data_IF_062445936271
#
_entry.id   IF_062445936271
#
_cell.length_a   1.000
_cell.length_b   1.000
_cell.length_c   1.000
_cell.angle_alpha   90.00
_cell.angle_beta   90.00
_cell.angle_gamma   90.00
#
_symmetry.space_group_name_H-M   'P 1'
#
loop_
_entity.id
_entity.type
_entity.pdbx_description
1 polymer ?
#
# COMPACT_ATOMS: atom_id res chain seq x y z
N UNK A 1 9.72 -14.79 -40.61
CA UNK A 1 8.36 -14.65 -40.68
C UNK A 1 7.62 -13.95 -39.74
N UNK A 2 6.73 -12.76 -40.40
CA UNK A 2 6.28 -11.63 -39.91
C UNK A 2 5.46 -12.05 -39.05
N UNK A 3 5.51 -11.04 -37.49
CA UNK A 3 4.97 -11.60 -36.13
C UNK A 3 3.36 -11.01 -36.78
N UNK A 4 2.35 -11.52 -37.06
CA UNK A 4 1.33 -11.14 -37.16
C UNK A 4 0.38 -10.28 -36.02
N UNK A 5 0.20 -8.73 -36.56
CA UNK A 5 -0.51 -7.98 -35.98
C UNK A 5 -1.59 -8.09 -35.50
N UNK A 6 -2.04 -9.19 -34.90
CA UNK A 6 -3.35 -9.79 -35.04
C UNK A 6 -4.04 -8.66 -33.31
N UNK A 7 -4.47 -8.29 -33.13
CA UNK A 7 -5.11 -7.75 -31.81
C UNK A 7 -6.62 -8.26 -32.07
N UNK A 8 -7.14 -8.03 -30.92
CA UNK A 8 -8.65 -8.95 -31.08
C UNK A 8 -8.84 -8.91 -29.74
N UNK A 9 -10.50 -9.34 -29.03
CA UNK A 9 -10.85 -9.17 -28.27
C UNK A 9 -11.67 -10.30 -27.25
N UNK A 10 -11.44 -10.92 -26.10
CA UNK A 10 -11.93 -11.58 -25.55
C UNK A 10 -13.29 -11.31 -24.65
N UNK A 11 -14.28 -11.52 -24.11
CA UNK A 11 -15.48 -11.01 -23.40
C UNK A 11 -15.97 -11.85 -22.58
N UNK A 12 -16.01 -11.82 -21.18
CA UNK A 12 -16.16 -12.06 -20.49
C UNK A 12 -17.46 -11.10 -19.01
N UNK A 13 -18.03 -11.80 -19.30
CA UNK A 13 -19.43 -11.11 -18.08
C UNK A 13 -19.49 -8.88 -18.78
N UNK A 14 -19.00 -8.24 -17.78
CA UNK A 14 -19.24 -6.74 -17.52
C UNK A 14 -17.26 -6.65 -18.04
N UNK A 15 -16.36 -7.87 -18.54
CA UNK A 15 -15.11 -7.36 -18.54
C UNK A 15 -15.07 -7.58 -20.58
N UNK A 16 -14.10 -6.72 -21.07
CA UNK A 16 -13.51 -6.97 -22.24
C UNK A 16 -11.95 -6.89 -22.37
N UNK A 17 -11.76 -7.78 -22.65
CA UNK A 17 -9.84 -8.01 -22.72
C UNK A 17 -9.41 -7.96 -23.76
N UNK A 18 -8.84 -6.74 -24.35
CA UNK A 18 -8.21 -6.86 -25.95
C UNK A 18 -6.45 -6.94 -25.49
N UNK A 19 -6.25 -8.22 -26.43
CA UNK A 19 -5.43 -8.78 -26.08
C UNK A 19 -4.29 -8.38 -27.41
N UNK A 20 -3.22 -8.24 -27.19
CA UNK A 20 -2.26 -7.61 -28.21
C UNK A 20 -0.96 -8.69 -27.37
N UNK A 21 -0.05 -9.25 -28.61
CA UNK A 21 1.87 -9.45 -28.08
C UNK A 21 2.21 -9.43 -27.05
N UNK A 22 2.12 -8.40 -26.59
CA UNK A 22 2.96 -7.75 -25.21
C UNK A 22 2.02 -6.71 -24.27
N UNK A 23 0.78 -6.58 -24.41
CA UNK A 23 -0.36 -6.35 -23.53
C UNK A 23 -1.65 -7.14 -23.52
N UNK A 24 -2.23 -6.72 -22.29
CA UNK A 24 -4.09 -7.18 -22.24
C UNK A 24 -4.28 -6.06 -21.58
N UNK A 25 -5.23 -5.28 -22.21
CA UNK A 25 -6.03 -4.01 -21.87
C UNK A 25 -7.39 -4.43 -21.06
N UNK A 26 -7.68 -4.46 -20.34
CA UNK A 26 -8.82 -4.60 -19.34
C UNK A 26 -9.66 -3.64 -19.45
N UNK A 27 -11.13 -3.76 -20.17
CA UNK A 27 -11.89 -2.45 -19.74
C UNK A 27 -13.51 -2.93 -19.34
N UNK A 28 -14.32 -2.18 -18.19
CA UNK A 28 -15.13 -2.65 -17.55
C UNK A 28 -16.01 -2.54 -19.18
N UNK A 29 -16.74 -2.99 -19.64
CA UNK A 29 -17.65 -2.95 -20.41
C UNK A 29 -19.33 -2.40 -20.51
N UNK A 30 -19.56 -2.27 -18.93
CA UNK A 30 -20.71 -1.84 -18.55
C UNK A 30 -21.07 0.03 -18.56
N UNK A 31 -19.34 0.29 -18.14
CA UNK A 31 -18.92 1.67 -18.16
C UNK A 31 -18.59 2.25 -19.18
N UNK A 32 -17.98 1.32 -20.02
CA UNK A 32 -16.55 1.63 -21.05
C UNK A 32 -15.45 1.94 -20.14
N UNK A 33 -14.71 1.47 -18.92
CA UNK A 33 -14.03 2.76 -18.17
C UNK A 33 -12.95 1.81 -17.94
N UNK A 34 -11.55 2.16 -18.38
CA UNK A 34 -10.19 1.39 -17.96
C UNK A 34 -10.42 0.72 -16.88
N UNK A 35 -9.80 -0.25 -16.44
CA UNK A 35 -9.28 -1.24 -15.71
C UNK A 35 -8.08 -1.88 -14.92
N UNK A 36 -7.32 -1.81 -15.81
CA UNK A 36 -6.29 -1.64 -16.23
C UNK A 36 -5.20 -2.53 -17.68
N UNK A 37 -4.28 -2.57 -17.51
CA UNK A 37 -3.51 -3.07 -18.48
C UNK A 37 -2.37 -4.15 -17.80
N UNK A 38 -2.47 -5.64 -18.25
CA UNK A 38 -1.22 -6.85 -18.07
C UNK A 38 -0.09 -6.39 -19.03
N UNK A 39 0.90 -5.90 -18.58
CA UNK A 39 2.65 -6.53 -20.03
C UNK A 39 2.44 -7.92 -18.83
N UNK A 40 2.78 -8.62 -20.28
CA UNK A 40 3.49 -9.97 -20.55
C UNK A 40 4.99 -9.92 -20.82
N UNK A 41 5.85 -10.06 -20.13
CA UNK A 41 7.08 -10.51 -20.87
C UNK A 41 7.74 -11.26 -20.13
N UNK A 42 8.85 -11.79 -20.95
CA UNK A 42 9.70 -12.52 -20.85
C UNK A 42 10.94 -12.05 -21.37
N UNK A 43 12.15 -11.94 -20.08
CA UNK A 43 13.28 -11.54 -20.48
C UNK A 43 14.50 -12.21 -21.41
N UNK A 44 15.13 -11.98 -21.70
CA UNK A 44 16.17 -12.67 -22.64
C UNK A 44 16.92 -13.96 -21.71
N UNK A 45 16.82 -15.18 -22.70
CA UNK A 45 16.71 -14.90 -24.39
C UNK A 45 15.71 -15.61 -25.10
N UNK A 46 14.35 -15.76 -24.11
CA UNK A 46 13.30 -16.12 -24.23
C UNK A 46 12.77 -14.96 -25.95
N UNK A 47 11.98 -15.59 -26.72
CA UNK A 47 11.86 -14.70 -28.15
C UNK A 47 10.42 -15.53 -28.21
N UNK A 48 9.10 -14.17 -28.60
CA UNK A 48 7.98 -14.63 -28.99
C UNK A 48 8.09 -15.31 -30.32
N UNK A 49 7.54 -16.63 -30.58
CA UNK A 49 7.70 -16.96 -31.61
C UNK A 49 5.96 -16.61 -32.14
N UNK A 50 4.98 -16.91 -31.69
CA UNK A 50 3.54 -16.53 -31.99
C UNK A 50 2.81 -16.43 -30.76
N UNK A 51 2.06 -15.42 -31.93
CA UNK A 51 0.59 -15.13 -30.78
C UNK A 51 -1.08 -15.29 -31.16
N UNK A 52 -1.40 -16.05 -31.36
CA UNK A 52 -3.06 -16.61 -31.90
C UNK A 52 -4.33 -16.05 -30.70
N UNK A 53 -4.99 -15.85 -31.45
CA UNK A 53 -6.19 -15.08 -30.63
C UNK A 53 -7.78 -15.92 -31.49
N UNK A 54 -8.10 -16.40 -30.81
CA UNK A 54 -9.63 -17.13 -30.92
C UNK A 54 -10.54 -16.87 -30.48
N UNK A 55 -11.93 -17.51 -30.45
CA UNK A 55 -13.01 -16.49 -29.68
C UNK A 55 -13.58 -16.11 -28.55
N UNK A 56 -12.87 -16.94 -27.56
CA UNK A 56 -12.60 -17.39 -26.24
C UNK A 56 -11.42 -17.64 -25.66
N UNK A 57 -9.98 -17.60 -26.49
CA UNK A 57 -8.54 -18.18 -26.23
C UNK A 57 -7.48 -16.82 -26.97
N UNK A 58 -7.20 -16.36 -25.92
CA UNK A 58 -5.50 -15.74 -26.31
C UNK A 58 -4.77 -16.73 -26.08
N UNK A 59 -3.58 -17.08 -27.05
CA UNK A 59 -2.33 -17.83 -26.83
C UNK A 59 -1.10 -17.12 -27.30
N UNK A 60 -0.15 -16.98 -26.08
CA UNK A 60 1.18 -16.58 -26.58
C UNK A 60 2.34 -18.29 -26.26
N UNK A 61 3.00 -17.67 -27.42
CA UNK A 61 4.32 -18.77 -27.05
C UNK A 61 5.43 -18.24 -27.38
N UNK A 62 5.93 -18.22 -26.46
CA UNK A 62 7.70 -18.59 -26.05
C UNK A 62 8.46 -19.43 -26.69
N UNK A 63 10.00 -19.31 -26.71
CA UNK A 63 10.88 -20.40 -26.70
C UNK A 63 12.09 -19.34 -26.88
N UNK A 64 12.73 -20.38 -25.93
CA UNK A 64 14.38 -20.40 -25.18
C UNK A 64 14.72 -21.81 -25.92
N UNK A 65 16.39 -21.42 -25.34
CA UNK A 65 17.30 -23.14 -25.93
C UNK A 65 16.83 -24.50 -25.24
N UNK A 66 15.94 -24.69 -26.00
CA UNK A 66 15.42 -26.47 -25.68
C UNK A 66 14.22 -26.30 -24.97
N UNK A 67 13.23 -25.30 -24.75
CA UNK A 67 12.36 -24.92 -23.95
C UNK A 67 11.75 -23.71 -24.44
N UNK A 68 9.74 -24.39 -24.02
CA UNK A 68 8.92 -23.70 -24.76
C UNK A 68 7.97 -23.39 -23.93
N UNK A 69 7.89 -22.14 -23.83
CA UNK A 69 6.40 -21.22 -22.94
C UNK A 69 5.27 -20.87 -23.68
N UNK A 70 4.13 -21.64 -23.01
CA UNK A 70 2.32 -20.95 -23.66
C UNK A 70 2.07 -20.72 -22.55
N UNK A 71 1.78 -19.55 -22.60
CA UNK A 71 0.60 -18.68 -21.78
C UNK A 71 -0.76 -18.97 -22.63
N UNK A 72 -1.97 -19.65 -21.96
CA UNK A 72 -3.21 -19.41 -22.33
C UNK A 72 -4.02 -18.50 -21.30
N UNK A 73 -4.82 -17.41 -21.97
CA UNK A 73 -5.66 -16.31 -21.29
C UNK A 73 -7.25 -17.38 -21.85
N UNK A 74 -8.03 -17.70 -21.19
CA UNK A 74 -9.32 -18.25 -21.35
C UNK A 74 -10.50 -17.35 -21.21
N UNK A 75 -11.27 -17.08 -21.81
CA UNK A 75 -12.80 -16.03 -21.32
C UNK A 75 -13.83 -17.19 -21.27
N UNK A 76 -14.18 -18.23 -20.66
CA UNK A 76 -15.36 -19.01 -20.80
C UNK A 76 -16.41 -18.75 -19.57
N UNK A 77 -16.86 -19.72 -18.57
CA UNK A 77 -17.50 -19.73 -17.42
C UNK A 77 -16.41 -18.52 -16.68
N UNK A 78 -15.28 -18.16 -16.13
CA UNK A 78 -14.08 -17.77 -15.36
C UNK A 78 -13.15 -17.15 -16.38
N UNK A 79 -12.10 -16.01 -16.57
CA UNK A 79 -11.34 -15.95 -16.77
C UNK A 79 -10.42 -17.07 -16.48
N UNK A 80 -9.50 -17.43 -17.00
CA UNK A 80 -8.27 -18.55 -16.35
C UNK A 80 -7.35 -18.43 -16.98
N UNK A 81 -5.87 -17.82 -16.81
CA UNK A 81 -4.63 -17.64 -17.06
C UNK A 81 -3.88 -18.96 -16.58
N UNK A 82 -3.27 -19.52 -17.77
CA UNK A 82 -2.45 -21.24 -17.35
C UNK A 82 -1.21 -20.48 -18.52
N UNK A 83 -0.05 -20.53 -17.95
CA UNK A 83 1.16 -20.76 -18.26
C UNK A 83 1.73 -22.30 -18.32
N UNK A 84 2.29 -22.78 -19.26
CA UNK A 84 2.84 -24.32 -19.11
C UNK A 84 4.07 -23.68 -19.83
N UNK A 85 5.00 -24.41 -18.78
CA UNK A 85 6.84 -24.76 -19.51
C UNK A 85 7.14 -25.92 -19.63
N UNK A 86 7.92 -26.28 -21.36
CA UNK A 86 8.18 -27.56 -21.15
C UNK A 86 9.19 -27.66 -21.88
N UNK A 87 10.16 -28.14 -21.22
CA UNK A 87 11.64 -28.19 -21.62
C UNK A 87 11.73 -29.56 -22.73
N UNK A 88 12.38 -29.48 -23.77
CA UNK A 88 12.45 -30.46 -24.80
C UNK A 88 14.09 -31.18 -23.93
N UNK A 89 14.93 -30.38 -24.05
CA UNK A 89 16.08 -30.85 -23.02
C UNK A 89 16.00 -30.34 -21.69
N UNK A 90 16.97 -31.22 -20.93
CA UNK A 90 16.93 -30.97 -19.54
C UNK A 90 17.65 -29.44 -19.19
N UNK A 91 16.59 -28.51 -18.12
CA UNK A 91 17.81 -27.03 -18.32
C UNK A 91 17.93 -27.50 -16.29
N UNK A 92 18.92 -26.81 -16.01
CA UNK A 92 19.08 -25.98 -14.46
C UNK A 92 19.01 -24.60 -14.58
N UNK A 93 18.57 -24.37 -13.59
CA UNK A 93 18.32 -22.64 -13.42
C UNK A 93 18.26 -22.06 -14.50
N UNK A 94 16.56 -22.09 -14.67
CA UNK A 94 15.87 -21.04 -15.86
C UNK A 94 16.33 -19.72 -14.88
N UNK A 95 17.58 -18.84 -16.46
CA UNK A 95 17.59 -17.57 -15.61
C UNK A 95 16.74 -16.36 -15.58
N UNK A 96 15.31 -16.84 -16.55
CA UNK A 96 13.77 -15.74 -16.09
C UNK A 96 12.56 -16.31 -16.62
N UNK A 97 11.73 -16.73 -15.82
CA UNK A 97 10.91 -16.96 -16.39
C UNK A 97 9.89 -16.05 -16.84
N UNK A 98 8.36 -15.95 -17.11
CA UNK A 98 7.66 -15.02 -17.68
C UNK A 98 7.25 -14.00 -16.29
N UNK A 99 7.33 -13.21 -16.71
CA UNK A 99 6.54 -11.58 -15.66
C UNK A 99 5.43 -11.26 -16.13
N UNK A 100 4.23 -10.95 -15.08
CA UNK A 100 3.07 -10.44 -15.53
C UNK A 100 3.39 -9.10 -15.06
N UNK A 101 3.40 -7.67 -15.48
CA UNK A 101 3.02 -6.45 -14.85
C UNK A 101 2.06 -5.88 -14.88
N UNK A 102 0.68 -6.04 -14.01
CA UNK A 102 0.29 -5.46 -13.88
C UNK A 102 -0.27 -3.92 -13.66
N UNK A 103 -0.87 -3.04 -14.62
CA UNK A 103 -0.99 -1.91 -13.81
C UNK A 103 -2.44 -1.60 -14.39
N UNK A 104 -3.24 -1.33 -12.67
CA UNK A 104 -4.41 -0.87 -12.52
C UNK A 104 -4.90 0.15 -13.28
N UNK A 105 -6.40 0.93 -12.66
CA UNK A 105 -6.50 2.16 -12.60
C UNK A 105 -5.96 2.84 -11.36
N UNK A 106 -6.03 1.95 -10.18
CA UNK A 106 -5.43 2.40 -8.88
C UNK A 106 -4.11 1.17 -8.69
N UNK A 107 -3.43 2.19 -7.71
CA UNK A 107 -2.51 0.58 -7.53
C UNK A 107 -3.15 -0.84 -7.37
N UNK A 108 -2.43 -1.44 -7.09
CA UNK A 108 -2.76 -2.98 -7.33
C UNK A 108 -2.21 -3.62 -6.05
N UNK A 109 -2.45 -3.62 -4.97
CA UNK A 109 -2.04 -4.63 -4.09
C UNK A 109 -2.01 -5.81 -4.73
N UNK A 110 -0.84 -6.57 -4.12
CA UNK A 110 -0.59 -7.75 -4.85
C UNK A 110 -0.08 -8.75 -3.56
N UNK A 111 -0.03 -10.16 -3.25
CA UNK A 111 0.70 -11.10 -2.63
C UNK A 111 0.98 -12.11 -3.44
N UNK A 112 2.72 -12.35 -3.67
CA UNK A 112 3.91 -12.93 -4.10
C UNK A 112 4.08 -13.96 -2.95
N UNK A 113 3.08 -14.52 -2.86
CA UNK A 113 2.76 -15.92 -1.91
C UNK A 113 3.51 -17.10 -2.25
N UNK A 114 4.61 -17.36 -2.83
CA UNK A 114 5.04 -18.23 -3.63
C UNK A 114 3.91 -19.66 -4.54
N UNK A 115 3.36 -20.56 -3.56
CA UNK A 115 2.36 -21.65 -4.18
C UNK A 115 1.08 -20.76 -4.25
N UNK A 116 1.19 -19.36 -3.55
CA UNK A 116 -0.57 -18.71 -3.16
C UNK A 116 -0.41 -17.68 -3.80
N UNK A 117 -1.29 -17.19 -4.35
CA UNK A 117 -1.38 -15.36 -5.41
C UNK A 117 -2.28 -14.95 -4.83
N UNK A 118 -2.50 -13.43 -4.81
CA UNK A 118 -3.94 -12.54 -5.01
C UNK A 118 -3.11 -11.36 -5.36
N UNK A 119 -4.03 -10.92 -6.23
CA UNK A 119 -3.76 -9.53 -7.00
C UNK A 119 -4.96 -8.97 -7.24
N UNK A 120 -5.29 -8.01 -6.10
CA UNK A 120 -6.53 -7.02 -6.63
C UNK A 120 -6.27 -5.99 -8.00
N UNK A 121 -7.08 -6.89 -8.41
CA UNK A 121 -6.87 -5.81 -10.14
C UNK A 121 -7.85 -4.83 -10.29
N UNK A 122 -8.48 -4.31 -9.39
CA UNK A 122 -9.52 -3.05 -9.48
C UNK A 122 -10.02 -3.68 -8.14
N UNK A 123 -10.88 -1.73 -8.18
CA UNK A 123 -11.74 -2.03 -6.56
C UNK A 123 -12.22 -0.68 -7.19
N UNK A 124 -13.70 -1.13 -7.39
CA UNK A 124 -14.68 0.31 -7.63
C UNK A 124 -15.00 1.07 -6.77
N UNK A 125 -15.04 2.49 -6.48
CA UNK A 125 -15.65 3.23 -5.47
C UNK A 125 -17.07 3.23 -4.77
N UNK A 126 -18.05 3.27 -6.14
CA UNK A 126 -19.38 3.34 -5.94
C UNK A 126 -19.98 2.11 -5.89
N UNK A 127 -20.03 0.96 -6.50
CA UNK A 127 -20.33 -0.20 -5.90
C UNK A 127 -19.78 -0.94 -5.20
N UNK A 128 -18.80 -0.78 -4.82
CA UNK A 128 -17.54 -1.95 -4.38
C UNK A 128 -16.82 -2.71 -4.86
N UNK A 129 -17.78 -3.56 -5.73
CA UNK A 129 -17.14 -4.71 -6.79
C UNK A 129 -15.72 -4.74 -6.66
N UNK A 130 -14.78 -5.54 -6.43
CA UNK A 130 -13.52 -5.98 -6.81
C UNK A 130 -13.37 -7.38 -7.72
N UNK A 131 -12.48 -7.26 -8.79
CA UNK A 131 -11.80 -7.99 -9.47
C UNK A 131 -10.59 -8.40 -8.83
N UNK A 132 -10.71 -9.67 -9.17
CA UNK A 132 -9.25 -10.33 -8.32
C UNK A 132 -8.05 -11.50 -9.41
N UNK A 133 -6.76 -11.21 -9.45
CA UNK A 133 -6.30 -12.85 -9.81
C UNK A 133 -6.06 -13.22 -8.91
N UNK A 134 -6.23 -15.21 -8.70
CA UNK A 134 -5.97 -15.85 -7.37
C UNK A 134 -5.52 -16.99 -8.08
N UNK A 135 -3.94 -17.11 -7.52
CA UNK A 135 -3.52 -18.18 -8.12
C UNK A 135 -4.23 -19.59 -7.63
N UNK A 136 -4.20 -20.67 -8.33
CA UNK A 136 -4.55 -21.83 -8.23
C UNK A 136 -3.64 -23.07 -8.07
N UNK A 137 -2.37 -22.56 -8.87
CA UNK A 137 -1.54 -23.46 -8.69
C UNK A 137 -0.13 -22.72 -9.29
N UNK A 138 0.98 -23.42 -8.79
CA UNK A 138 2.37 -23.30 -9.25
C UNK A 138 3.10 -22.29 -8.31
N UNK A 139 3.85 -21.11 -8.66
CA UNK A 139 4.72 -20.23 -8.10
C UNK A 139 4.69 -19.20 -8.57
N UNK A 140 4.46 -17.82 -7.39
CA UNK A 140 4.62 -16.72 -7.65
C UNK A 140 5.77 -16.15 -6.98
N UNK A 141 6.47 -15.00 -7.39
CA UNK A 141 7.47 -14.11 -6.70
C UNK A 141 6.89 -12.95 -7.23
N UNK A 142 7.75 -11.39 -6.24
CA UNK A 142 7.65 -10.68 -6.38
C UNK A 142 9.17 -10.35 -7.68
N UNK A 143 8.74 -9.49 -8.65
CA UNK A 143 9.81 -8.99 -9.35
C UNK A 143 9.65 -7.93 -10.17
N UNK A 144 10.73 -7.19 -10.79
CA UNK A 144 11.01 -5.43 -10.91
C UNK A 144 10.37 -4.90 -11.46
N UNK A 145 9.29 -5.86 -12.19
CA UNK A 145 8.11 -5.14 -12.99
C UNK A 145 6.55 -5.82 -12.87
N UNK A 146 6.36 -6.19 -11.71
CA UNK A 146 5.26 -6.71 -10.98
C UNK A 146 5.30 -8.17 -10.37
N UNK A 147 4.88 -8.99 -11.07
CA UNK A 147 4.67 -10.77 -10.40
C UNK A 147 5.34 -11.02 -11.75
N UNK A 148 6.50 -12.83 -11.16
CA UNK A 148 7.15 -13.38 -11.86
C UNK A 148 6.24 -14.61 -11.71
N UNK A 149 5.86 -15.47 -12.42
CA UNK A 149 4.97 -16.16 -12.54
C UNK A 149 5.55 -17.94 -12.15
N UNK A 150 6.90 -17.63 -12.31
CA UNK A 150 7.68 -18.77 -11.71
C UNK A 150 8.28 -19.30 -10.67
N UNK A 151 9.09 -20.21 -10.05
CA UNK A 151 10.07 -20.09 -9.47
C UNK A 151 11.64 -19.63 -9.29
N UNK A 152 12.33 -19.06 -9.08
CA UNK A 152 13.27 -18.44 -9.06
C UNK A 152 14.57 -20.18 -9.51
N UNK A 153 15.12 -19.93 -10.68
CA UNK A 153 16.01 -21.35 -10.83
C UNK A 153 15.23 -22.55 -11.06
N UNK A 154 14.04 -22.42 -11.12
CA UNK A 154 13.45 -23.52 -12.40
C UNK A 154 14.35 -24.73 -12.49
N UNK A 155 14.34 -26.12 -12.13
CA UNK A 155 15.21 -27.13 -12.98
C UNK A 155 13.73 -28.00 -13.41
N UNK A 156 14.25 -28.39 -15.00
CA UNK A 156 12.76 -28.88 -15.45
C UNK A 156 13.86 -30.49 -16.55
N UNK A 157 13.28 -31.65 -16.16
CA UNK A 157 13.98 -32.76 -16.73
C UNK A 157 13.56 -32.66 -18.26
N UNK A 158 14.33 -33.31 -19.54
CA UNK A 158 13.81 -33.46 -20.17
C UNK A 158 12.02 -34.26 -21.02
N UNK A 159 11.34 -33.56 -20.91
CA UNK A 159 9.71 -33.80 -21.50
C UNK A 159 8.89 -34.09 -20.29
N UNK A 160 9.37 -32.92 -19.15
CA UNK A 160 8.65 -32.51 -18.11
C UNK A 160 8.23 -31.21 -18.51
N UNK A 161 6.91 -30.79 -17.79
CA UNK A 161 6.27 -29.56 -17.63
C UNK A 161 5.95 -29.04 -16.44
N UNK A 162 6.57 -27.94 -16.05
CA UNK A 162 5.79 -26.91 -14.78
C UNK A 162 4.64 -25.99 -15.54
N UNK A 163 3.62 -25.44 -14.09
CA UNK A 163 2.85 -25.02 -14.45
C UNK A 163 2.27 -23.68 -13.34
N UNK A 164 1.88 -22.93 -13.92
CA UNK A 164 1.21 -21.91 -13.24
C UNK A 164 0.09 -21.50 -13.57
N UNK A 165 -1.45 -21.74 -12.93
CA UNK A 165 -2.51 -21.51 -13.46
C UNK A 165 -3.48 -20.28 -12.32
N UNK A 166 -4.02 -19.68 -13.10
CA UNK A 166 -5.07 -18.14 -12.18
C UNK A 166 -6.23 -18.35 -12.87
N UNK A 167 -7.49 -17.98 -11.89
CA UNK A 167 -8.39 -17.12 -11.96
C UNK A 167 -8.14 -15.85 -12.03
N UNK A 168 -9.35 -15.36 -12.56
CA UNK A 168 -9.53 -13.89 -12.62
C UNK A 168 -11.17 -14.37 -11.95
N UNK A 169 -11.20 -13.79 -10.87
CA UNK A 169 -12.65 -13.77 -10.23
C UNK A 169 -13.72 -12.46 -9.89
N UNK A 170 -14.79 -12.35 -9.49
CA UNK A 170 -14.88 -10.97 -9.09
C UNK A 170 -15.59 -11.58 -7.71
N UNK A 171 -16.09 -10.40 -6.91
CA UNK A 171 -16.24 -10.27 -5.22
C UNK A 171 -17.19 -9.44 -5.43
N UNK A 172 -18.09 -9.29 -4.62
CA UNK A 172 -18.91 -7.94 -4.38
C UNK A 172 -18.46 -6.92 -3.50
N UNK A 173 -16.92 -7.20 -2.66
CA UNK A 173 -16.57 -6.67 -2.09
C UNK A 173 -15.32 -6.95 -1.61
N UNK A 174 -14.89 -5.88 -1.18
CA UNK A 174 -12.70 -6.58 -0.76
C UNK A 174 -13.02 -7.19 0.61
N UNK A 175 -13.76 -7.43 1.01
CA UNK A 175 -13.70 -8.17 2.82
C UNK A 175 -14.04 -9.79 2.16
N UNK A 176 -14.83 -10.04 0.82
CA UNK A 176 -15.13 -11.10 -0.01
C UNK A 176 -13.63 -11.68 -0.96
N UNK A 177 -13.29 -10.54 -1.36
CA UNK A 177 -11.85 -10.84 -1.89
C UNK A 177 -10.86 -11.75 -1.25
N UNK A 178 -10.68 -11.01 0.78
CA UNK A 178 -9.66 -10.92 1.39
C UNK A 178 -10.14 -12.58 2.05
N UNK A 179 -11.62 -12.77 2.06
CA UNK A 179 -11.72 -13.99 2.36
C UNK A 179 -11.55 -15.13 1.73
N UNK A 180 -10.97 -15.04 0.75
CA UNK A 180 -10.62 -16.41 -0.44
C UNK A 180 -9.07 -16.50 0.15
N UNK A 181 -8.60 -15.58 0.71
CA UNK A 181 -7.02 -16.15 1.32
C UNK A 181 -7.09 -17.33 2.16
N UNK A 182 -5.37 -17.82 2.32
CA UNK A 182 -5.71 -19.36 2.53
C UNK A 182 -6.06 -19.12 4.52
N UNK A 183 -7.13 -19.69 4.88
CA UNK A 183 -7.71 -19.66 6.21
C UNK A 183 -6.61 -19.97 7.25
N UNK A 184 -5.23 -20.42 7.26
CA UNK A 184 -3.77 -20.63 8.44
C UNK A 184 -3.01 -19.13 8.68
N UNK A 185 -3.47 -18.06 7.46
CA UNK A 185 -2.99 -16.95 7.26
C UNK A 185 -3.19 -16.37 8.95
N UNK A 186 -2.40 -15.29 9.65
CA UNK A 186 -2.88 -14.84 10.57
C UNK A 186 -3.69 -13.47 10.32
N UNK A 187 -5.01 -13.60 11.44
CA UNK A 187 -5.97 -12.59 11.28
C UNK A 187 -5.12 -11.16 11.48
N UNK A 188 -4.35 -10.75 11.77
CA UNK A 188 -3.81 -9.41 12.04
C UNK A 188 -1.77 -10.11 11.34
N UNK A 189 -1.69 -9.03 10.81
CA UNK A 189 -0.45 -8.89 10.13
C UNK A 189 0.66 -7.84 10.40
N UNK A 190 0.01 -6.59 11.43
CA UNK A 190 0.74 -5.89 12.56
C UNK A 190 -0.08 -6.73 13.41
N UNK A 191 1.66 -6.99 14.22
CA UNK A 191 0.92 -7.12 16.04
C UNK A 191 2.88 -6.28 16.58
N UNK A 192 1.92 -5.95 17.77
CA UNK A 192 3.00 -5.16 19.02
C UNK A 192 4.30 -5.84 19.29
N UNK A 193 5.26 -5.06 19.42
CA UNK A 193 6.55 -5.68 19.54
C UNK A 193 6.41 -6.33 20.67
N UNK A 194 6.95 -7.67 20.51
CA UNK A 194 7.23 -8.77 21.82
C UNK A 194 6.08 -9.86 21.82
N UNK A 195 4.86 -9.36 21.00
CA UNK A 195 3.72 -10.18 20.70
C UNK A 195 3.59 -11.47 19.82
N UNK A 196 3.68 -12.53 20.25
CA UNK A 196 3.38 -13.98 19.34
C UNK A 196 2.25 -14.11 18.17
N UNK A 197 2.79 -14.51 17.08
CA UNK A 197 2.16 -15.17 15.81
C UNK A 197 1.53 -16.42 15.76
N UNK A 198 0.39 -16.51 15.88
CA UNK A 198 0.18 -18.10 15.39
C UNK A 198 0.10 -18.10 14.14
N UNK A 199 0.85 -20.01 13.29
CA UNK A 199 0.04 -20.12 12.10
C UNK A 199 -0.25 -21.26 12.42
N UNK A 200 -1.05 -21.12 12.31
CA UNK A 200 -2.57 -22.88 12.83
C UNK A 200 -1.74 -23.57 11.67
N UNK A 201 -1.17 -24.21 11.58
CA UNK A 201 -0.50 -25.40 10.31
C UNK A 201 0.62 -26.52 10.73
N UNK A 202 0.13 -27.57 11.81
CA UNK A 202 0.48 -28.46 12.47
C UNK A 202 1.91 -28.85 11.54
N UNK A 203 1.34 -29.60 10.32
CA UNK A 203 2.13 -30.19 9.06
C UNK A 203 3.25 -29.59 8.18
N UNK A 204 3.36 -27.71 8.81
CA UNK A 204 3.88 -27.11 7.62
C UNK A 204 4.98 -26.40 8.69
N UNK A 205 6.55 -27.00 7.88
CA UNK A 205 7.39 -25.80 8.46
C UNK A 205 7.80 -24.46 8.32
N UNK A 206 7.74 -23.54 9.66
CA UNK A 206 8.18 -22.43 9.27
C UNK A 206 9.22 -21.56 9.54
N UNK A 207 10.01 -20.83 8.42
CA UNK A 207 11.32 -20.27 8.70
C UNK A 207 11.43 -19.01 8.29
N UNK A 208 12.32 -18.33 8.91
CA UNK A 208 12.42 -16.87 8.88
C UNK A 208 13.22 -16.07 10.37
N UNK A 209 13.68 -15.13 10.05
CA UNK A 209 13.93 -14.54 11.14
C UNK A 209 13.24 -14.17 12.71
N UNK A 210 13.83 -14.22 13.42
CA UNK A 210 13.00 -14.48 14.87
C UNK A 210 13.12 -15.90 15.69
N UNK A 211 12.62 -15.95 16.59
CA UNK A 211 12.22 -17.33 17.53
C UNK A 211 10.87 -18.18 17.13
N UNK A 212 11.26 -18.91 16.35
CA UNK A 212 10.14 -20.38 16.14
C UNK A 212 9.82 -20.93 16.90
N UNK A 213 8.81 -21.26 17.89
CA UNK A 213 8.41 -22.54 18.61
C UNK A 213 7.20 -23.08 18.11
N UNK A 214 7.36 -24.79 17.77
CA UNK A 214 6.73 -25.36 16.66
C UNK A 214 5.85 -26.61 18.29
N UNK A 215 4.34 -26.96 17.97
CA UNK A 215 3.54 -28.00 18.48
C UNK A 215 2.48 -28.37 17.93
N UNK A 216 1.40 -29.19 18.64
CA UNK A 216 0.46 -29.83 17.83
C UNK A 216 -0.42 -28.90 17.09
N UNK A 217 -0.30 -27.91 17.60
CA UNK A 217 -1.26 -26.82 16.92
C UNK A 217 -0.72 -25.44 15.51
N UNK A 218 0.32 -25.75 15.68
CA UNK A 218 1.18 -25.41 14.47
C UNK A 218 2.51 -23.96 15.00
N UNK A 219 2.78 -23.18 14.14
CA UNK A 219 4.23 -22.82 14.72
C UNK A 219 3.98 -21.41 15.33
N UNK A 220 4.28 -21.00 16.61
CA UNK A 220 4.12 -19.78 17.31
C UNK A 220 5.75 -19.01 16.95
N UNK A 221 5.53 -17.72 16.35
CA UNK A 221 6.62 -16.89 15.90
C UNK A 221 6.94 -15.35 16.62
N UNK A 222 8.23 -14.83 16.87
CA UNK A 222 8.46 -14.16 17.95
C UNK A 222 9.06 -13.46 17.57
N UNK A 223 9.27 -12.21 17.12
CA UNK A 223 10.50 -11.51 16.44
C UNK A 223 10.48 -9.81 16.79
N UNK A 224 11.69 -8.92 17.05
CA UNK A 224 12.25 -7.61 17.16
C UNK A 224 11.52 -7.00 16.09
N UNK A 225 11.03 -5.59 16.40
CA UNK A 225 10.40 -4.70 16.03
C UNK A 225 11.07 -4.35 14.65
N UNK A 226 10.13 -4.78 13.80
CA UNK A 226 10.42 -4.46 12.27
C UNK A 226 9.39 -4.98 11.59
N UNK A 227 9.68 -5.10 9.90
CA UNK A 227 8.64 -6.37 9.14
C UNK A 227 9.88 -7.08 8.37
N UNK A 228 9.51 -8.35 8.77
CA UNK A 228 10.24 -9.89 8.43
C UNK A 228 9.33 -10.39 7.63
N UNK A 229 10.02 -11.29 6.96
CA UNK A 229 9.69 -11.94 5.61
C UNK A 229 9.48 -13.79 6.18
N UNK A 230 8.53 -14.62 6.45
CA UNK A 230 8.77 -16.00 6.51
C UNK A 230 8.13 -16.79 5.83
N UNK A 231 8.89 -17.88 5.55
CA UNK A 231 8.13 -18.82 4.73
C UNK A 231 7.83 -20.08 5.43
N UNK A 232 6.43 -20.69 5.31
CA UNK A 232 5.74 -21.61 5.31
C UNK A 232 5.96 -23.20 4.27
N UNK A 233 6.02 -23.96 4.60
CA UNK A 233 6.26 -24.68 3.60
C UNK A 233 6.10 -26.39 4.66
N UNK A 234 5.20 -27.05 3.72
CA UNK A 234 4.42 -28.34 3.86
C UNK A 234 3.82 -28.97 3.09
N UNK A 235 2.85 -29.96 2.91
CA UNK A 235 2.35 -30.47 2.05
C UNK A 235 0.92 -29.34 1.72
N UNK A 236 1.25 -28.93 0.12
CA UNK A 236 0.56 -28.39 -0.60
C UNK A 236 0.39 -26.67 0.05
N UNK A 237 1.63 -26.41 0.81
CA UNK A 237 2.10 -25.17 1.21
C UNK A 237 2.95 -24.94 0.94
N UNK A 238 3.75 -23.97 0.17
CA UNK A 238 5.44 -22.71 -0.18
C UNK A 238 5.15 -21.67 -0.47
N UNK A 239 4.81 -20.98 0.78
CA UNK A 239 4.50 -19.64 0.74
C UNK A 239 5.08 -18.80 1.19
N UNK A 240 5.00 -17.31 1.23
CA UNK A 240 6.10 -15.88 1.63
C UNK A 240 4.87 -15.47 2.31
N UNK A 241 4.83 -15.07 3.80
CA UNK A 241 4.22 -13.79 4.38
C UNK A 241 5.23 -13.12 4.93
N UNK A 242 4.69 -11.91 5.09
CA UNK A 242 5.81 -10.70 5.68
C UNK A 242 4.60 -10.28 6.56
N UNK A 243 4.97 -9.78 8.20
CA UNK A 243 4.90 -9.74 9.14
C UNK A 243 5.50 -8.61 9.82
N UNK A 244 4.42 -7.32 10.02
CA UNK A 244 5.15 -6.24 10.55
C UNK A 244 4.94 -6.72 12.66
N UNK A 245 6.02 -6.37 13.19
CA UNK A 245 6.28 -6.08 14.59
C UNK A 245 6.42 -4.49 14.93
N UNK A 246 5.02 -3.85 15.33
CA UNK A 246 5.26 -2.55 15.75
C UNK A 246 5.71 -1.84 17.07
N UNK A 247 6.59 -1.07 17.09
CA UNK A 247 7.07 -0.29 18.48
C UNK A 247 5.78 0.39 18.68
N UNK A 248 5.81 1.20 20.02
CA UNK A 248 4.86 1.91 19.93
C UNK A 248 4.83 3.14 19.42
N UNK A 249 4.68 3.81 18.79
CA UNK A 249 4.34 5.49 17.72
C UNK A 249 5.05 6.07 18.62
N UNK A 250 4.27 6.48 20.11
CA UNK A 250 5.04 7.52 21.10
C UNK A 250 6.60 7.06 21.65
N UNK A 251 6.73 5.83 21.38
CA UNK A 251 7.88 5.18 22.27
C UNK A 251 9.49 6.27 20.55
N UNK A 252 8.99 5.30 19.43
CA UNK A 252 9.86 5.88 18.13
C UNK A 252 9.30 7.65 18.13
N UNK A 253 8.15 8.02 18.26
CA UNK A 253 8.50 9.31 18.10
C UNK A 253 9.45 10.57 19.30
N UNK A 254 9.02 9.67 20.48
CA UNK A 254 9.70 10.56 21.53
C UNK A 254 11.43 10.27 21.19
N UNK A 255 11.91 8.81 20.95
CA UNK A 255 13.28 8.97 21.09
C UNK A 255 13.76 9.60 19.91
N UNK A 256 12.94 9.55 18.63
CA UNK A 256 13.67 10.85 17.62
C UNK A 256 13.45 11.77 17.68
N UNK A 257 12.26 12.37 18.70
CA UNK A 257 12.38 14.04 19.36
C UNK A 257 13.84 14.45 20.02
N UNK A 258 13.94 13.24 20.75
CA UNK A 258 15.36 13.48 21.63
C UNK A 258 16.74 13.89 21.28
N UNK A 259 16.45 13.12 19.81
CA UNK A 259 17.28 13.31 18.81
C UNK A 259 18.01 14.81 18.18
N UNK A 260 16.32 14.82 17.53
CA UNK A 260 16.38 16.47 17.24
C UNK A 260 16.50 16.94 18.00
N UNK A 261 16.14 16.93 19.27
CA UNK A 261 16.05 18.60 20.27
C UNK A 261 17.47 18.44 20.40
N UNK A 262 18.82 17.81 20.31
CA UNK A 262 20.17 17.84 20.50
C UNK A 262 21.27 18.43 19.10
N UNK A 263 19.99 18.79 18.02
CA UNK A 263 20.87 19.28 16.74
C UNK A 263 20.35 20.86 16.73
N UNK A 264 21.07 21.52 16.02
CA UNK A 264 21.00 22.94 15.50
C UNK A 264 19.52 22.90 14.58
N UNK A 265 18.38 24.05 15.71
CA UNK A 265 16.85 24.22 15.14
C UNK A 265 17.16 25.28 14.05
N UNK A 266 17.81 25.61 13.73
CA UNK A 266 17.97 26.47 12.42
C UNK A 266 18.05 25.88 11.08
N UNK A 267 18.57 24.53 10.79
CA UNK A 267 18.65 23.52 9.88
C UNK A 267 17.94 22.55 10.04
N UNK A 268 17.25 22.94 10.66
CA UNK A 268 15.71 21.71 11.02
C UNK A 268 14.56 21.35 9.68
N UNK A 269 13.74 20.73 9.53
CA UNK A 269 13.06 20.73 8.21
C UNK A 269 12.21 21.38 9.39
N UNK A 270 10.25 20.84 8.18
CA UNK A 270 9.03 21.13 9.37
C UNK A 270 8.49 20.07 10.08
N UNK A 271 9.09 18.81 9.65
CA UNK A 271 8.45 17.65 10.07
C UNK A 271 9.75 17.28 11.51
N UNK A 272 10.80 17.76 11.35
CA UNK A 272 11.61 17.59 12.68
C UNK A 272 11.13 18.22 13.81
N UNK A 273 10.66 19.98 13.24
CA UNK A 273 9.67 20.88 14.28
C UNK A 273 8.54 20.25 14.65
N UNK A 274 7.28 19.72 13.80
CA UNK A 274 6.67 18.73 14.02
C UNK A 274 6.63 17.77 15.26
N UNK A 275 7.83 17.22 14.99
CA UNK A 275 7.78 15.93 16.19
C UNK A 275 8.33 17.02 17.52
N UNK A 276 9.44 17.55 17.41
CA UNK A 276 9.53 18.47 18.71
C UNK A 276 8.00 19.19 19.62
N UNK A 277 7.44 19.89 17.89
CA UNK A 277 6.19 20.25 18.77
C UNK A 277 5.00 19.24 19.77
N UNK A 278 5.31 18.05 18.86
CA UNK A 278 4.30 16.67 19.54
C UNK A 278 5.00 16.35 21.07
N UNK A 279 6.42 16.41 20.84
CA UNK A 279 6.96 15.57 22.21
C UNK A 279 6.70 16.98 23.33
N UNK A 280 6.67 17.82 23.30
CA UNK A 280 6.42 18.51 24.21
C UNK A 280 4.78 19.18 24.65
N UNK A 281 4.15 18.84 23.95
CA UNK A 281 2.09 18.87 24.30
C UNK A 281 2.51 17.59 24.66
N UNK A 282 2.87 16.21 24.82
CA UNK A 282 3.13 14.98 24.75
C UNK A 282 3.53 14.47 26.62
N UNK A 283 4.43 15.80 26.91
CA UNK A 283 5.36 15.89 28.12
C UNK A 283 6.77 14.77 28.05
N UNK A 284 7.38 14.53 26.74
CA UNK A 284 8.09 13.34 25.87
C UNK A 284 9.68 14.38 25.77
N UNK A 285 9.16 15.57 26.01
CA UNK A 285 10.42 16.28 26.03
C UNK A 285 10.32 17.22 27.15
N UNK A 286 11.45 17.87 27.88
CA UNK A 286 11.24 19.14 28.96
C UNK A 286 10.79 20.35 28.01
N UNK A 287 9.66 21.16 28.57
CA UNK A 287 8.81 22.09 27.78
C UNK A 287 10.28 23.64 27.51
N UNK A 288 11.14 24.00 28.62
CA UNK A 288 11.81 24.96 28.20
C UNK A 288 13.04 24.38 27.13
N UNK A 289 13.25 23.05 26.78
CA UNK A 289 14.09 22.70 25.47
C UNK A 289 13.12 22.40 24.53
N UNK A 290 12.24 21.82 24.11
CA UNK A 290 11.33 21.62 23.31
C UNK A 290 11.46 24.09 22.82
N UNK A 291 10.90 24.49 23.49
CA UNK A 291 10.49 25.92 23.13
C UNK A 291 11.74 26.67 22.84
N UNK A 292 12.84 26.78 23.30
CA UNK A 292 14.06 27.08 22.86
C UNK A 292 14.38 27.03 21.74
N UNK A 293 13.89 24.89 20.79
CA UNK A 293 14.18 24.67 19.87
C UNK A 293 13.31 25.52 18.48
N UNK A 294 12.02 25.45 19.51
CA UNK A 294 10.82 25.68 18.19
C UNK A 294 10.95 27.52 18.24
N UNK A 295 11.31 28.41 19.16
CA UNK A 295 11.69 29.37 18.73
C UNK A 295 13.16 30.02 17.92
N UNK A 296 13.30 29.43 18.19
CA UNK A 296 14.39 29.71 17.06
C UNK A 296 14.47 29.12 15.67
N UNK A 297 13.99 27.93 15.50
CA UNK A 297 13.74 27.53 13.94
C UNK A 297 12.22 28.30 13.57
N UNK A 298 11.75 28.92 14.35
CA UNK A 298 10.11 29.86 14.00
C UNK A 298 11.09 31.27 13.56
N UNK A 299 11.89 31.55 14.07
CA UNK A 299 12.70 32.97 13.66
C UNK A 299 13.61 32.65 12.90
N UNK A 300 13.91 31.81 12.66
CA UNK A 300 14.93 31.31 11.28
C UNK A 300 13.79 31.48 10.16
N UNK A 301 12.32 30.76 10.41
CA UNK A 301 11.78 30.66 9.42
C UNK A 301 10.82 31.90 8.63
N UNK A 302 10.75 32.53 9.63
CA UNK A 302 9.58 34.12 9.85
C UNK A 302 10.87 34.98 9.45
N UNK A 303 11.95 35.25 9.90
CA UNK A 303 12.89 36.22 9.12
C UNK A 303 13.41 36.16 7.78
N UNK A 304 12.77 34.93 7.25
CA UNK A 304 13.43 34.60 5.64
C UNK A 304 12.34 34.79 4.43
N UNK A 305 12.24 35.98 4.35
CA UNK A 305 11.23 36.11 2.56
C UNK A 305 11.00 35.13 1.91
N UNK A 306 9.98 34.23 1.57
CA UNK A 306 10.20 33.97 0.24
C UNK A 306 10.14 31.86 0.25
N UNK A 307 10.55 31.40 1.45
CA UNK A 307 10.23 30.21 1.97
C UNK A 307 9.17 29.50 1.69
N UNK A 308 8.55 28.39 1.28
CA UNK A 308 7.57 27.93 1.09
C UNK A 308 7.22 27.47 2.70
N UNK A 309 6.53 27.70 2.78
CA UNK A 309 6.10 26.73 4.14
C UNK A 309 4.65 25.81 3.62
N UNK A 310 5.67 24.51 4.53
CA UNK A 310 4.62 23.27 4.24
C UNK A 310 3.54 22.97 5.55
N UNK A 311 2.98 22.15 5.26
CA UNK A 311 1.67 21.94 6.25
C UNK A 311 2.21 21.31 7.59
N UNK A 312 3.11 21.08 7.48
CA UNK A 312 4.05 20.43 9.05
C UNK A 312 3.99 21.51 9.57
N UNK A 313 4.94 22.34 9.25
CA UNK A 313 5.40 23.71 10.19
C UNK A 313 3.80 24.37 10.90
N UNK A 314 2.91 24.34 10.56
CA UNK A 314 1.60 25.15 11.00
C UNK A 314 1.83 24.60 12.55
N UNK A 315 1.69 23.51 13.43
CA UNK A 315 1.50 23.21 14.33
C UNK A 315 2.90 23.87 15.25
N UNK A 316 4.09 23.72 14.61
CA UNK A 316 5.33 24.15 15.38
C UNK A 316 5.02 25.78 15.52
N UNK A 317 4.86 26.65 14.46
CA UNK A 317 4.54 27.69 14.42
C UNK A 317 3.33 28.06 15.90
N UNK A 318 2.59 27.48 15.91
CA UNK A 318 1.43 27.72 16.34
C UNK A 318 2.15 27.44 18.44
N UNK A 319 2.72 26.63 18.13
CA UNK A 319 3.77 26.17 19.56
C UNK A 319 4.53 27.59 19.84
N UNK A 320 5.52 27.38 19.14
CA UNK A 320 6.08 28.53 19.34
C UNK A 320 5.93 29.98 19.28
N UNK A 321 4.88 30.76 18.76
CA UNK A 321 3.82 31.54 19.09
C UNK A 321 3.40 31.64 20.27
N UNK A 322 2.69 30.76 20.98
CA UNK A 322 1.86 30.58 22.08
C UNK A 322 0.70 31.72 22.15
N UNK A 323 0.68 32.92 22.93
CA UNK A 323 -0.08 33.45 22.84
C UNK A 323 0.19 35.02 22.10
N UNK A 324 1.35 35.19 21.80
CA UNK A 324 1.81 36.46 21.01
C UNK A 324 1.21 36.76 19.72
N UNK A 325 0.06 37.42 19.69
CA UNK A 325 -0.82 38.21 18.73
C UNK A 325 -0.01 38.55 17.64
N UNK A 326 1.32 39.35 17.53
CA UNK A 326 1.74 39.64 16.14
C UNK A 326 2.61 38.15 15.61
N UNK A 327 2.92 37.00 16.30
CA UNK A 327 3.13 35.98 16.26
C UNK A 327 2.28 35.09 15.41
N UNK A 328 1.23 34.77 16.30
CA UNK A 328 0.08 34.01 16.05
C UNK A 328 -0.58 34.74 14.27
N UNK A 329 -0.68 35.92 14.51
CA UNK A 329 -1.03 36.78 12.67
C UNK A 329 0.13 36.46 11.61
N UNK A 330 1.57 36.18 12.29
CA UNK A 330 2.39 35.65 10.95
C UNK A 330 1.88 34.03 10.49
N UNK A 331 1.79 33.57 11.98
CA UNK A 331 1.07 32.27 11.39
C UNK A 331 0.14 32.28 10.40
N UNK A 332 -1.14 33.09 10.77
CA UNK A 332 -1.91 32.74 9.96
C UNK A 332 -1.77 33.23 8.20
N UNK A 333 -1.03 34.46 8.62
CA UNK A 333 -0.82 34.72 7.31
C UNK A 333 0.14 33.50 6.02
N UNK A 334 0.79 32.53 6.98
CA UNK A 334 1.24 31.01 6.53
C UNK A 334 0.60 30.13 6.16
N UNK A 335 -0.33 30.36 6.80
CA UNK A 335 -1.54 29.30 6.86
C UNK A 335 -2.14 29.23 5.71
N UNK A 336 -2.77 31.18 5.20
CA UNK A 336 -3.20 31.35 4.03
C UNK A 336 -2.13 31.10 2.47
N UNK A 337 -1.04 31.24 2.69
CA UNK A 337 -0.09 31.10 1.77
C UNK A 337 0.19 29.35 1.11
N UNK A 338 -0.48 28.39 2.05
CA UNK A 338 -0.27 27.36 1.70
C UNK A 338 -0.63 26.92 0.63
N UNK A 339 -0.26 26.07 -0.39
CA UNK A 339 -1.08 25.17 -1.53
C UNK A 339 -1.80 24.76 -0.97
N UNK A 340 -3.29 24.55 -2.06
CA UNK A 340 -4.53 24.11 -1.72
C UNK A 340 -3.70 22.54 -1.96
N UNK A 341 -4.31 21.48 -0.90
CA UNK A 341 -3.77 20.75 -0.45
C UNK A 341 -4.35 19.90 0.87
N UNK A 342 -4.29 18.13 0.27
CA UNK A 342 -4.92 17.89 1.64
C UNK A 342 -3.85 18.29 3.55
N UNK A 343 -2.68 17.79 2.88
CA UNK A 343 -1.77 18.48 3.64
C UNK A 343 -2.02 19.69 4.59
N UNK A 344 -2.71 21.12 3.55
CA UNK A 344 -2.70 22.28 3.97
C UNK A 344 -4.10 22.19 4.17
N UNK A 345 -5.08 21.64 4.39
CA UNK A 345 -6.35 21.59 5.40
C UNK A 345 -6.53 20.93 6.43
N UNK A 346 -5.23 19.85 6.68
CA UNK A 346 -4.97 19.34 7.84
C UNK A 346 -4.81 20.23 8.38
N UNK A 347 -3.28 20.95 8.31
CA UNK A 347 -3.40 22.01 8.97
C UNK A 347 -3.98 23.22 9.67
N UNK A 348 -4.85 23.36 8.62
CA UNK A 348 -5.85 24.51 9.02
C UNK A 348 -6.96 23.76 9.43
N UNK A 349 -7.35 22.77 9.77
CA UNK A 349 -8.41 22.07 11.16
C UNK A 349 -7.59 22.19 12.13
N UNK A 350 -6.51 21.92 12.36
CA UNK A 350 -6.20 21.88 13.25
C UNK A 350 -5.70 23.80 13.96
N UNK A 351 -4.87 24.61 13.11
CA UNK A 351 -5.00 26.23 13.01
C UNK A 351 -5.88 26.50 13.37
N UNK A 352 -6.91 26.89 12.54
CA UNK A 352 -8.40 27.30 12.44
C UNK A 352 -9.07 27.97 14.16
N UNK A 353 -9.18 26.62 14.66
CA UNK A 353 -10.15 26.87 16.15
C UNK A 353 -8.96 27.52 16.90
N UNK A 354 -7.52 27.61 17.28
CA UNK A 354 -6.38 27.89 17.89
C UNK A 354 -6.10 29.54 17.31
N UNK A 355 -6.25 29.82 16.58
CA UNK A 355 -6.06 31.20 15.62
C UNK A 355 -8.12 31.95 16.60
N UNK A 356 -9.10 31.46 16.30
CA UNK A 356 -10.47 32.40 16.42
C UNK A 356 -10.53 32.15 17.75
N UNK A 357 -9.47 31.22 18.77
CA UNK A 357 -9.98 31.25 20.29
C UNK A 357 -9.27 32.46 20.31
N UNK A 358 -8.16 32.90 19.76
CA UNK A 358 -7.11 33.88 20.41
C UNK A 358 -7.64 35.36 19.56
N UNK A 359 -8.77 35.43 19.16
CA UNK A 359 -9.16 36.53 18.35
C UNK A 359 -9.04 37.56 16.88
N UNK A 360 -7.69 35.94 16.23
CA UNK A 360 -7.18 35.94 14.94
C UNK A 360 -8.51 35.67 14.38
N UNK A 361 -8.76 36.64 13.13
CA UNK A 361 -9.45 35.29 11.95
C UNK A 361 -8.84 34.81 11.00
N UNK A 362 -8.96 33.54 11.16
CA UNK A 362 -8.35 32.17 10.37
C UNK A 362 -8.46 32.68 8.77
N UNK A 363 -7.67 32.61 8.18
CA UNK A 363 -7.63 31.91 6.52
C UNK A 363 -9.31 31.71 5.76
N UNK A 364 -9.12 31.44 5.07
CA UNK A 364 -9.75 30.73 3.90
C UNK A 364 -9.31 29.29 3.87
N UNK A 365 -10.56 28.03 3.98
CA UNK A 365 -10.17 26.83 4.21
C UNK A 365 -9.71 26.64 2.91
N UNK A 366 -8.04 25.75 2.36
CA UNK A 366 -7.46 25.51 1.27
C UNK A 366 -8.64 24.44 0.36
N UNK A 367 -8.47 24.00 -0.73
CA UNK A 367 -10.00 23.87 -1.13
C UNK A 367 -9.13 23.66 -2.45
N UNK A 368 -8.72 22.17 -2.84
CA UNK A 368 -8.32 20.99 -3.56
C UNK A 368 -9.91 20.12 -4.14
N UNK A 369 -10.39 20.18 -4.75
CA UNK A 369 -11.78 19.51 -5.59
C UNK A 369 -11.42 18.45 -6.27
N UNK A 370 -9.98 18.18 -6.75
CA UNK A 370 -9.36 16.89 -7.13
C UNK A 370 -9.02 16.01 -6.63
N UNK A 371 -8.34 16.17 -5.39
CA UNK A 371 -7.70 15.82 -4.02
C UNK A 371 -8.75 14.58 -3.29
N UNK A 372 -9.22 13.51 -3.77
CA UNK A 372 -10.24 12.65 -2.59
C UNK A 372 -10.10 13.29 -1.12
N UNK A 373 -8.84 13.13 -0.95
CA UNK A 373 -8.62 13.43 0.80
C UNK A 373 -9.10 14.74 0.97
N UNK A 374 -8.79 15.78 0.70
CA UNK A 374 -9.30 17.16 0.40
C UNK A 374 -11.08 16.95 0.54
N UNK A 375 -11.88 16.08 -0.43
CA UNK A 375 -12.72 15.82 -0.57
C UNK A 375 -13.71 15.53 1.40
N UNK A 376 -12.90 14.54 1.75
CA UNK A 376 -12.83 13.50 2.46
C UNK A 376 -13.15 14.72 3.58
N UNK A 377 -11.86 15.14 3.90
CA UNK A 377 -11.61 16.30 4.78
C UNK A 377 -12.05 17.04 4.88
N UNK A 378 -13.27 17.41 4.03
CA UNK A 378 -14.59 19.08 3.72
C UNK A 378 -15.24 17.78 4.31
N UNK A 379 -15.83 16.85 4.48
CA UNK A 379 -16.94 16.15 4.58
C UNK A 379 -16.79 15.63 5.92
N UNK A 380 -15.53 15.17 6.60
CA UNK A 380 -15.27 15.52 8.21
C UNK A 380 -15.37 16.96 9.14
N UNK A 381 -15.20 18.01 8.36
CA UNK A 381 -15.11 19.33 8.80
C UNK A 381 -16.36 19.30 9.07
N UNK A 382 -17.37 19.06 8.01
CA UNK A 382 -18.81 19.28 7.20
C UNK A 382 -19.86 18.54 8.86
N UNK A 383 -19.09 17.43 9.03
CA UNK A 383 -19.75 16.18 10.28
C UNK A 383 -20.95 16.04 9.20
N UNK A 384 -20.34 15.05 7.92
CA UNK A 384 -21.29 14.51 6.85
C UNK A 384 -21.83 13.21 7.59
N UNK A 385 -22.96 12.83 7.48
CA UNK A 385 -23.44 11.83 8.15
C UNK A 385 -23.94 10.42 7.27
N UNK A 386 -22.74 10.59 6.28
CA UNK A 386 -22.73 9.10 5.48
C UNK A 386 -20.83 9.29 5.07
N UNK A 387 -20.31 8.20 5.15
CA UNK A 387 -19.33 8.11 4.31
C UNK A 387 -19.40 8.70 2.41
N UNK A 388 -18.00 9.38 2.42
CA UNK A 388 -18.28 9.96 1.38
C UNK A 388 -17.46 8.88 0.03
N UNK A 389 -18.07 8.88 -1.39
CA UNK A 389 -17.58 8.18 -2.00
C UNK A 389 -16.64 7.94 -2.10
N UNK A 390 -15.60 9.07 -2.25
CA UNK A 390 -14.10 9.42 -2.25
C UNK A 390 -13.33 8.80 -1.22
N UNK A 391 -13.86 8.30 0.05
CA UNK A 391 -13.56 7.15 0.84
C UNK A 391 -12.77 6.44 0.07
N UNK A 392 -13.30 5.56 -0.63
CA UNK A 392 -13.50 3.97 -1.38
C UNK A 392 -11.79 3.85 -2.16
N UNK A 393 -12.17 5.40 -2.48
CA UNK A 393 -10.83 5.72 -3.71
C UNK A 393 -9.39 5.85 -3.16
N UNK A 394 -9.63 6.38 -1.26
CA UNK A 394 -8.39 6.10 -0.50
C UNK A 394 -7.77 4.95 0.10
N UNK A 395 -8.83 3.91 0.23
CA UNK A 395 -8.30 2.31 0.45
C UNK A 395 -7.32 1.70 -0.12
N UNK A 396 -6.76 2.22 -1.42
CA UNK A 396 -5.67 1.45 -2.08
C UNK A 396 -4.56 2.50 -1.73
N UNK A 397 -4.65 3.55 -1.05
CA UNK A 397 -3.48 4.14 -0.03
C UNK A 397 -3.43 3.89 0.97
N UNK A 398 -3.84 2.87 1.57
CA UNK A 398 -3.78 2.08 2.84
C UNK A 398 -3.17 0.69 2.68
N UNK A 399 -3.06 0.27 4.31
CA UNK A 399 -2.64 -0.82 4.09
C UNK A 399 -3.73 -2.26 3.28
N UNK A 400 -3.40 -2.49 2.66
CA UNK A 400 -4.39 -3.43 1.72
C UNK A 400 -5.24 -4.50 2.22
N UNK A 401 -4.22 -5.03 3.52
CA UNK A 401 -4.82 -6.56 4.29
C UNK A 401 -4.27 -7.67 3.71
N UNK A 402 -3.39 -7.47 2.56
CA UNK A 402 -2.56 -8.74 1.98
C UNK A 402 -1.20 -8.66 3.12
N UNK A 403 -1.05 -9.90 2.85
CA UNK A 403 0.38 -10.31 3.69
C UNK A 403 1.99 -9.92 3.31
N UNK A 404 1.69 -8.69 2.53
CA UNK A 404 2.61 -8.33 1.72
C UNK A 404 2.98 -6.78 2.08
N UNK A 405 4.29 -5.69 2.28
CA UNK A 405 4.09 -4.79 2.56
C UNK A 405 3.71 -3.79 1.48
N UNK A 406 3.26 -2.40 2.04
CA UNK A 406 2.91 -1.84 1.00
C UNK A 406 4.58 -1.53 0.64
N UNK A 407 4.51 -0.56 -0.64
CA UNK A 407 5.57 0.58 -1.19
C UNK A 407 5.90 1.15 -0.40
N UNK A 408 7.33 1.52 -0.42
CA UNK A 408 7.98 2.57 0.45
C UNK A 408 7.65 3.90 0.33
N UNK A 409 7.31 3.65 -1.44
CA UNK A 409 7.24 5.26 -2.18
C UNK A 409 5.54 5.78 -1.45
N UNK A 410 4.79 4.90 -0.94
CA UNK A 410 3.87 5.33 -0.78
C UNK A 410 3.37 5.58 0.61
N UNK A 411 4.56 5.90 1.35
CA UNK A 411 4.62 5.36 3.31
C UNK A 411 4.17 6.89 4.03
N UNK A 412 4.75 8.42 3.06
CA UNK A 412 4.09 9.48 3.46
C UNK A 412 2.67 9.52 2.97
N UNK A 413 2.38 9.19 1.54
CA UNK A 413 0.84 9.72 1.24
C UNK A 413 0.30 8.31 1.96
N UNK A 414 0.49 7.56 2.81
CA UNK A 414 -0.11 6.44 3.63
C UNK A 414 -0.63 7.31 5.09
N UNK A 415 0.80 8.09 5.13
CA UNK A 415 0.66 8.93 6.93
C UNK A 415 -0.46 9.72 6.84
N UNK A 416 -0.16 10.63 5.07
CA UNK A 416 -1.33 11.86 5.75
C UNK A 416 -2.62 11.35 5.53
N UNK A 417 -2.85 10.20 4.31
CA UNK A 417 -4.37 9.69 4.49
C UNK A 417 -5.02 9.31 6.33
N UNK A 418 -3.80 8.51 6.94
CA UNK A 418 -3.88 8.00 8.41
C UNK A 418 -4.31 9.01 9.24
N UNK A 419 -3.26 10.29 8.83
CA UNK A 419 -3.70 11.58 9.93
C UNK A 419 -5.05 12.13 9.92
N UNK A 420 -5.93 12.60 8.41
CA UNK A 420 -6.75 12.56 8.12
C UNK A 420 -7.87 11.39 8.30
N UNK A 421 -7.82 10.59 8.18
CA UNK A 421 -8.81 9.44 8.65
C UNK A 421 -9.24 9.24 10.00
N UNK A 422 -8.34 9.28 10.41
CA UNK A 422 -8.65 9.44 12.20
C UNK A 422 -9.28 10.47 12.75
N UNK A 423 -9.86 11.47 11.57
CA UNK A 423 -10.35 12.17 12.30
C UNK A 423 -12.14 11.92 11.47
N UNK A 424 -12.14 10.60 10.82
CA UNK A 424 -13.46 10.59 10.61
C UNK A 424 -14.48 10.05 11.74
N UNK A 425 -15.64 10.91 12.01
CA UNK A 425 -16.86 10.64 12.60
C UNK A 425 -17.13 9.18 12.60
N UNK A 426 -17.63 8.12 14.02
CA UNK A 426 -17.79 7.57 14.39
C UNK A 426 -18.67 6.87 13.60
N UNK A 427 -19.85 7.47 13.12
CA UNK A 427 -21.22 6.80 12.24
C UNK A 427 -20.58 6.29 11.51
N UNK A 428 -19.40 6.92 10.42
CA UNK A 428 -18.58 5.98 9.05
C UNK A 428 -18.46 4.70 9.26
N UNK A 429 -19.47 4.09 8.98
CA UNK A 429 -19.06 2.59 8.45
C UNK A 429 -18.72 2.11 7.34
N UNK A 430 -17.51 1.33 7.37
CA UNK A 430 -16.65 0.65 5.97
C UNK A 430 -16.91 -0.59 6.20
N UNK A 431 -17.63 -1.45 7.11
CA UNK A 431 -17.56 -2.95 7.32
C UNK A 431 -18.42 -3.82 6.03
N UNK A 432 -19.35 -2.74 5.38
CA UNK A 432 -19.99 -3.72 4.56
C UNK A 432 -18.88 -3.99 3.65
N UNK A 433 -18.12 -2.94 3.95
CA UNK A 433 -16.50 -3.57 2.42
C UNK A 433 -15.68 -4.24 2.59
N UNK A 434 -15.03 -3.65 3.54
CA UNK A 434 -13.83 -3.93 4.47
C UNK A 434 -14.20 -5.05 5.70
N UNK A 435 -13.46 -6.00 5.44
CA UNK A 435 -13.24 -7.11 7.05
C UNK A 435 -12.96 -6.64 8.24
N UNK A 436 -12.23 -4.99 8.06
CA UNK A 436 -11.60 -4.31 9.39
C UNK A 436 -12.60 -3.11 9.18
N UNK A 437 -13.16 -2.30 10.63
CA UNK A 437 -13.33 -1.33 10.69
C UNK A 437 -12.30 -0.13 10.26
N UNK A 438 -12.86 1.16 9.93
CA UNK A 438 -11.85 2.46 9.72
C UNK A 438 -10.75 2.83 10.58
N UNK A 439 -10.92 2.43 11.88
CA UNK A 439 -9.71 2.86 13.35
C UNK A 439 -8.85 1.61 13.15
N UNK A 440 -9.30 0.34 12.82
CA UNK A 440 -8.79 -0.41 12.64
C UNK A 440 -7.78 -0.32 11.48
N UNK A 441 -8.26 -0.38 10.39
CA UNK A 441 -7.73 -0.22 9.15
C UNK A 441 -6.43 0.92 8.98
N UNK A 442 -6.85 2.20 9.76
CA UNK A 442 -5.96 3.11 10.06
C UNK A 442 -4.41 2.93 10.99
N UNK A 443 -4.82 1.63 12.09
CA UNK A 443 -4.13 1.51 13.05
C UNK A 443 -3.50 0.10 12.38
N UNK A 444 -3.69 -0.44 12.35
CA UNK A 444 -2.65 -1.63 10.85
C UNK A 444 -1.76 -0.62 10.03
N UNK A 445 -2.45 0.34 9.00
CA UNK A 445 -1.69 1.22 8.49
C UNK A 445 -0.65 1.67 9.39
N UNK A 446 -0.45 2.21 10.16
CA UNK A 446 -0.08 2.91 11.37
C UNK A 446 1.25 2.10 11.57
N UNK A 447 1.11 0.52 11.79
CA UNK A 447 1.59 0.00 12.79
C UNK A 447 2.75 -0.76 11.47
N UNK A 448 2.36 -0.58 10.71
CA UNK A 448 3.42 -1.51 8.94
C UNK A 448 4.41 0.05 8.81
N UNK A 449 3.89 1.56 8.87
CA UNK A 449 4.87 2.44 8.27
C UNK A 449 5.82 2.57 9.72
N UNK A 450 5.45 2.49 11.14
CA UNK A 450 6.41 2.26 12.14
C UNK A 450 7.40 1.05 12.14
N UNK A 451 6.49 -0.47 11.68
CA UNK A 451 7.49 -1.47 11.66
C UNK A 451 9.10 -1.14 10.31
N UNK A 452 8.62 0.03 9.30
CA UNK A 452 9.14 0.09 8.17
C UNK A 452 10.22 1.04 8.61
N UNK A 453 10.11 1.63 9.95
CA UNK A 453 11.09 2.71 10.14
C UNK A 453 11.15 3.34 9.48
N UNK A 454 9.94 4.80 9.52
CA UNK A 454 9.63 5.61 9.07
C UNK A 454 10.62 7.07 9.20
N UNK A 455 10.45 8.08 8.13
CA UNK A 455 11.63 9.13 8.04
C UNK A 455 10.53 10.06 8.77
N UNK A 456 11.50 11.23 9.12
CA UNK A 456 10.65 12.48 9.63
C UNK A 456 9.56 13.02 9.36
N UNK A 457 9.23 12.74 7.84
CA UNK A 457 7.83 13.59 7.14
C UNK A 457 6.98 12.29 7.33
N UNK A 458 7.37 11.26 7.56
CA UNK A 458 6.06 10.24 7.20
C UNK A 458 5.92 10.11 8.91
N UNK A 459 6.83 10.24 9.70
CA UNK A 459 6.79 9.92 11.30
C UNK A 459 5.72 11.44 11.80
N UNK A 460 5.99 12.51 11.38
CA UNK A 460 5.66 13.69 11.48
C UNK A 460 3.79 13.69 11.26
N UNK A 461 3.44 13.37 9.81
CA UNK A 461 2.33 12.33 9.97
C UNK A 461 1.38 11.90 10.80
N UNK A 462 1.91 10.66 10.90
CA UNK A 462 2.02 9.54 11.78
C UNK A 462 1.24 10.09 13.48
N UNK A 463 2.04 10.92 13.40
CA UNK A 463 1.74 12.18 15.05
C UNK A 463 0.44 13.01 14.71
N UNK A 464 0.46 13.21 14.05
CA UNK A 464 -0.78 14.50 13.24
C UNK A 464 -2.15 13.87 13.98
N UNK A 465 -2.59 14.55 14.82
CA UNK A 465 -3.64 14.06 15.49
C UNK A 465 -3.26 14.85 17.02
#
# INVERSE_FOLDING_TARGET
MNASTATGQLVWEHLRLECAPREVRVMDREQDRPVGTATISMASPWRLEDFALEADEATWRWRSAGTVAQLRLTADRTISARLVLTADEPVTGLAAGPSVGWRGAFSCPSWPGGSSGLVLLDERPSDGLVVTAGQTRGHVDAGERGLTLTPAGLDLAAGRSWVSAWTIDRHPHRAAALAALPGWLPHRLDVPAGEPVPIALPDAAVSGPGRISTNESGSLIEAEPGIHCFTVAGPGVDARLQLAWAESLGDVAARRARLIAGSDPRGADAAQAAIIAWADAGHELPHDQAMRFLAAWADELLDRPGQPVEPLAVAPLLAAAGTDPARLGAVAGRLGALPDSAGALLAWMGAAPVLAGSGITPPAPPADRDDPLCRVLSAVATHAPRVPDELWGLLPRLHSGLPWPMAPEHATDAALCCAGLALAPAGWDVGARMPWSLPELVAATRAWLIAAGPGDQTLAWLLWG
#
